data_IF_213907750200
#
_entry.id   IF_213907750200
#
_cell.length_a   1.000
_cell.length_b   1.000
_cell.length_c   1.000
_cell.angle_alpha   90.00
_cell.angle_beta   90.00
_cell.angle_gamma   90.00
#
_symmetry.space_group_name_H-M   'P 1'
#
loop_
_entity.id
_entity.type
_entity.pdbx_description
1 polymer ?
#
# COMPACT_ATOMS: atom_id res chain seq x y z
N UNK A 1 -23.03 -2.72 -2.54
CA UNK A 1 -22.44 -4.27 -2.01
C UNK A 1 -21.06 -3.80 -1.42
N UNK A 2 -20.22 -3.53 -2.87
CA UNK A 2 -18.34 -3.52 -2.87
C UNK A 2 -17.83 -2.51 -2.21
N UNK A 3 -18.60 -0.97 -2.03
CA UNK A 3 -18.30 -0.09 -1.38
C UNK A 3 -17.80 -0.02 -0.49
N UNK A 4 -17.59 -0.93 0.88
CA UNK A 4 -17.60 -1.03 2.38
C UNK A 4 -16.52 -2.28 2.33
N UNK A 5 -15.96 -2.66 1.14
CA UNK A 5 -14.70 -3.96 1.97
C UNK A 5 -13.80 -2.73 2.29
N UNK A 6 -13.02 -3.61 3.25
CA UNK A 6 -11.95 -2.79 3.97
C UNK A 6 -10.79 -3.37 3.79
N UNK A 7 -9.78 -3.47 3.18
CA UNK A 7 -8.51 -3.68 2.66
C UNK A 7 -7.89 -3.59 4.22
N UNK A 8 -7.17 -4.33 4.61
CA UNK A 8 -6.05 -4.00 5.71
C UNK A 8 -4.41 -5.02 5.48
N UNK A 9 -3.70 -4.22 5.87
CA UNK A 9 -2.42 -4.67 5.73
C UNK A 9 -1.41 -5.64 6.36
N UNK A 10 -1.39 -6.68 5.80
CA UNK A 10 -0.97 -7.76 7.02
C UNK A 10 0.27 -7.92 6.98
N UNK A 11 1.05 -7.71 5.90
CA UNK A 11 2.29 -7.56 5.50
C UNK A 11 3.46 -5.85 5.19
N UNK A 12 3.17 -5.24 5.85
CA UNK A 12 4.00 -3.69 4.93
C UNK A 12 4.86 -4.27 4.33
N UNK A 13 5.23 -3.42 3.48
CA UNK A 13 6.59 -2.90 2.85
C UNK A 13 7.90 -3.26 3.34
N UNK A 14 8.98 -3.75 3.40
CA UNK A 14 10.10 -3.50 4.32
C UNK A 14 11.00 -2.38 4.72
N UNK A 15 10.47 -0.99 3.86
CA UNK A 15 10.60 0.27 3.67
C UNK A 15 10.06 1.21 3.24
N UNK A 16 9.82 2.19 3.60
CA UNK A 16 8.76 3.15 2.63
C UNK A 16 7.55 2.46 4.10
N UNK A 17 6.62 3.12 3.17
CA UNK A 17 5.06 2.76 3.90
C UNK A 17 3.95 3.36 2.93
N UNK A 18 2.72 2.51 3.20
CA UNK A 18 1.28 2.88 2.41
C UNK A 18 0.80 3.55 3.08
N UNK A 19 0.50 4.43 2.41
CA UNK A 19 -0.33 6.09 2.55
C UNK A 19 -1.13 7.04 2.26
N UNK A 20 -2.23 7.30 2.89
CA UNK A 20 -3.45 8.05 2.24
C UNK A 20 -2.98 9.55 1.52
N UNK A 21 -3.55 9.94 0.28
CA UNK A 21 -3.06 11.21 -0.70
C UNK A 21 -3.27 12.38 -0.19
N UNK A 22 -4.32 12.08 1.15
CA UNK A 22 -4.56 13.31 2.18
C UNK A 22 -3.52 13.89 2.92
N UNK A 23 -2.94 12.37 3.87
CA UNK A 23 -1.42 13.02 4.16
C UNK A 23 -0.49 12.24 3.94
N UNK A 24 0.35 12.38 3.26
CA UNK A 24 1.55 11.57 2.90
C UNK A 24 2.40 11.27 3.79
N UNK A 25 2.65 11.63 4.47
CA UNK A 25 3.51 11.65 5.75
C UNK A 25 3.08 10.48 6.69
N UNK A 26 2.11 10.16 6.94
CA UNK A 26 1.33 9.15 7.69
C UNK A 26 0.95 7.58 7.33
N UNK A 27 1.53 6.56 7.96
CA UNK A 27 1.77 5.33 7.55
C UNK A 27 0.04 5.03 7.84
N UNK A 28 -0.95 3.91 7.10
CA UNK A 28 -1.71 3.48 7.12
C UNK A 28 -1.62 2.23 7.39
N UNK A 29 -2.46 1.41 8.15
CA UNK A 29 -3.13 0.05 8.26
C UNK A 29 -3.95 -0.61 7.67
N UNK A 30 -4.84 0.24 7.06
CA UNK A 30 -6.09 -0.13 6.13
C UNK A 30 -6.56 1.01 5.69
N UNK A 31 -7.37 0.47 4.48
CA UNK A 31 -8.25 1.52 3.81
C UNK A 31 -9.41 1.01 2.92
N UNK A 32 -10.38 1.81 2.85
CA UNK A 32 -11.74 1.49 2.04
C UNK A 32 -11.42 0.46 0.37
N UNK A 33 -12.50 0.29 -0.32
CA UNK A 33 -12.70 0.46 -1.33
C UNK A 33 -12.81 1.53 -2.02
N UNK A 34 -13.45 2.59 -1.47
CA UNK A 34 -13.57 4.15 -1.73
C UNK A 34 -12.28 4.79 -1.99
N UNK A 35 -11.35 4.78 -0.97
CA UNK A 35 -9.97 5.51 -0.85
C UNK A 35 -9.30 4.83 -2.50
N UNK A 36 -9.44 3.11 -2.70
CA UNK A 36 -8.50 2.45 -3.67
C UNK A 36 -9.83 3.16 -4.89
N UNK A 37 -10.93 2.76 -4.97
CA UNK A 37 -11.37 3.17 -6.04
C UNK A 37 -11.24 5.08 -7.03
N UNK A 38 -11.04 5.76 -5.62
CA UNK A 38 -10.51 7.31 -5.77
C UNK A 38 -9.07 7.47 -6.05
N UNK A 39 -7.98 6.67 -6.13
CA UNK A 39 -6.54 6.52 -6.30
C UNK A 39 -6.04 7.36 -5.27
N UNK A 40 -6.57 7.21 -4.09
CA UNK A 40 -5.76 7.91 -2.60
C UNK A 40 -4.69 7.00 -2.15
N UNK A 41 -4.67 5.92 -2.51
CA UNK A 41 -3.91 4.88 -1.62
C UNK A 41 -2.25 5.48 -2.25
N UNK A 42 -1.59 5.60 -1.81
CA UNK A 42 -0.01 5.74 -2.31
C UNK A 42 1.07 5.23 -1.43
N UNK A 43 2.17 4.36 -2.24
CA UNK A 43 3.62 4.33 -1.64
C UNK A 43 4.06 5.08 -1.66
N UNK A 44 4.91 6.10 -0.19
CA UNK A 44 6.10 6.87 0.30
C UNK A 44 7.18 5.74 0.04
N UNK A 45 8.11 6.16 -0.42
CA UNK A 45 9.44 5.63 -0.34
C UNK A 45 10.40 5.80 0.82
N UNK A 46 11.44 4.98 1.15
CA UNK A 46 11.97 5.46 2.29
C UNK A 46 12.80 6.80 1.53
N UNK A 47 13.27 7.50 3.13
CA UNK A 47 14.29 8.80 2.38
C UNK A 47 15.97 8.40 2.04
N UNK A 48 15.94 7.87 1.73
CA UNK A 48 17.05 6.97 1.64
C UNK A 48 17.81 6.76 0.05
N UNK A 49 18.90 7.30 -0.10
CA UNK A 49 18.67 6.89 -1.41
C UNK A 49 19.89 5.94 -1.86
N UNK A 50 19.04 5.03 -2.36
CA UNK A 50 19.48 3.41 -3.02
C UNK A 50 20.40 3.23 -4.15
N UNK A 51 21.55 3.03 -3.54
CA UNK A 51 22.28 2.69 -5.13
C UNK A 51 21.71 1.10 -6.29
N UNK A 52 20.88 0.52 -6.05
CA UNK A 52 20.14 -0.23 -6.84
C UNK A 52 18.75 -0.24 -7.11
N UNK A 53 18.11 -0.90 -7.73
CA UNK A 53 16.47 -1.21 -7.97
C UNK A 53 16.24 -1.77 -6.57
N UNK A 54 15.38 -1.92 -6.01
CA UNK A 54 14.97 -2.55 -4.98
C UNK A 54 13.63 -3.03 -5.34
N UNK A 55 12.75 -4.44 -4.33
CA UNK A 55 11.02 -4.73 -5.21
C UNK A 55 10.95 -4.90 -3.41
N UNK A 56 9.60 -4.77 -3.29
CA UNK A 56 8.79 -4.69 -1.95
C UNK A 56 7.82 -5.13 -2.46
N UNK A 57 7.32 -6.29 -1.20
CA UNK A 57 6.16 -6.69 -0.98
C UNK A 57 5.02 -6.34 -0.07
N UNK A 58 4.01 -5.89 -0.50
CA UNK A 58 3.01 -5.83 0.24
C UNK A 58 1.78 -6.21 0.19
N UNK A 59 1.16 -7.19 1.66
CA UNK A 59 0.40 -8.27 1.42
C UNK A 59 -0.77 -7.46 2.59
N UNK A 60 -1.91 -7.96 1.80
CA UNK A 60 -3.25 -7.42 2.53
C UNK A 60 -4.31 -8.48 2.07
N UNK A 61 -5.40 -8.37 3.34
CA UNK A 61 -6.69 -8.89 3.66
C UNK A 61 -8.01 -7.77 3.27
N UNK A 62 -9.10 -9.02 2.44
CA UNK A 62 -10.06 -7.63 2.20
C UNK A 62 -10.98 -8.47 3.17
N UNK A 63 -11.59 -7.79 4.56
CA UNK A 63 -12.70 -7.47 4.82
C UNK A 63 -14.11 -6.85 4.04
N UNK A 64 -15.21 -8.28 4.42
CA UNK A 64 -16.45 -7.59 3.88
C UNK A 64 -17.49 -7.17 5.07
N UNK A 65 -18.46 -6.95 5.20
CA UNK A 65 -19.06 -6.50 6.23
C UNK A 65 -19.22 -7.37 7.34
N UNK A 66 -19.61 -9.04 6.47
CA UNK A 66 -19.61 -10.32 7.37
C UNK A 66 -18.48 -10.77 8.14
N UNK A 67 -17.57 -9.68 8.21
CA UNK A 67 -16.27 -10.33 8.63
C UNK A 67 -15.81 -11.85 7.88
N UNK A 68 -16.33 -11.44 6.62
CA UNK A 68 -15.62 -12.66 5.77
C UNK A 68 -13.86 -12.30 5.31
N UNK A 69 -12.95 -13.03 5.40
CA UNK A 69 -11.81 -12.57 4.90
C UNK A 69 -11.82 -13.37 3.46
N UNK A 70 -11.26 -12.37 2.84
CA UNK A 70 -10.39 -12.89 1.37
C UNK A 70 -8.94 -13.75 1.71
N UNK A 71 -8.70 -14.40 0.41
CA UNK A 71 -7.19 -15.06 0.67
C UNK A 71 -6.41 -13.54 0.09
N UNK A 72 -5.22 -14.03 1.01
CA UNK A 72 -4.48 -12.70 0.89
C UNK A 72 -3.83 -12.65 -0.59
N UNK A 73 -3.51 -11.31 -0.87
CA UNK A 73 -3.35 -10.60 -2.38
C UNK A 73 -1.89 -9.95 -2.24
N UNK A 74 -1.18 -10.46 -2.78
CA UNK A 74 0.57 -9.80 -2.96
C UNK A 74 0.17 -9.02 -3.79
N UNK A 75 1.14 -7.48 -3.20
CA UNK A 75 1.19 -6.55 -4.74
C UNK A 75 3.16 -6.51 -4.45
N UNK A 76 3.15 -6.57 -5.99
CA UNK A 76 5.52 -6.12 -5.58
C UNK A 76 5.72 -4.99 -6.38
N UNK A 77 6.02 -4.19 -5.63
CA UNK A 77 6.47 -3.00 -6.32
C UNK A 77 8.25 -2.63 -6.51
N UNK A 78 8.19 -2.22 -7.57
CA UNK A 78 9.95 -1.35 -7.77
C UNK A 78 9.92 -0.22 -7.54
N UNK A 79 10.95 -0.39 -6.90
CA UNK A 79 11.33 1.08 -7.17
C UNK A 79 12.74 1.34 -7.97
N UNK A 80 13.16 2.13 -8.88
CA UNK A 80 14.18 2.41 -9.73
C UNK A 80 14.62 3.16 -9.11
N UNK A 81 15.92 3.87 -8.86
CA UNK A 81 17.07 4.98 -9.01
C UNK A 81 16.28 5.71 -10.34
N UNK A 82 15.93 7.17 -9.46
CA UNK A 82 16.59 8.50 -9.94
C UNK A 82 17.44 8.91 -10.69
N UNK A 83 17.58 8.93 -12.15
CA UNK A 83 18.43 9.46 -12.92
C UNK A 83 18.83 10.93 -12.65
N UNK A 84 19.69 11.55 -11.23
CA UNK A 84 19.53 12.80 -11.72
C UNK A 84 21.02 13.41 -11.81
N UNK A 85 20.70 13.65 -13.37
CA UNK A 85 21.53 14.28 -13.97
C UNK A 85 22.00 15.42 -13.61
#
# INVERSE_FOLDING_TARGET
PKQLLVFNITKPPEEGFITHLSDHTRPISSFTWLDLNDMLIGYQPPNSSHIQRRNYEVEFEVHDFFFEKSPSVTIHTSVRIADTN
#
